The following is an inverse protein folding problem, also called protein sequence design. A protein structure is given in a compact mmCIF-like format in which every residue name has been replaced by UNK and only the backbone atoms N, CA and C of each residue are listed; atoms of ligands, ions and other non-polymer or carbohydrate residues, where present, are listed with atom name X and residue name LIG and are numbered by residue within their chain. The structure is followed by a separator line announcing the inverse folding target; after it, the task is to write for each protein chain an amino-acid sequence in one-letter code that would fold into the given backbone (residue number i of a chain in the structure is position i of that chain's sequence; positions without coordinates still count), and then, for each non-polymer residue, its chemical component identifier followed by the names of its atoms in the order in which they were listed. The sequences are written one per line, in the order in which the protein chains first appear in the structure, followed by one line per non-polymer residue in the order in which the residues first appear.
data_IF_168063849639
#
_entry.id   IF_168063849639
#
_cell.length_a   1.000
_cell.length_b   1.000
_cell.length_c   1.000
_cell.angle_alpha   90.00
_cell.angle_beta   90.00
_cell.angle_gamma   90.00
#
_symmetry.space_group_name_H-M   'P 1'
#
loop_
_entity.id
_entity.type
_entity.pdbx_description
1 polymer ?
#
# COMPACT_ATOMS: atom_id res chain seq x y z
N UNK A 1 35.49 11.80 54.11
CA UNK A 1 34.42 12.27 53.74
C UNK A 1 34.76 11.85 52.46
N UNK A 2 36.06 12.35 51.65
CA UNK A 2 36.56 11.84 49.93
C UNK A 2 35.63 10.60 49.86
N UNK A 3 36.35 9.68 50.63
CA UNK A 3 35.75 8.16 50.18
C UNK A 3 34.64 7.88 49.80
N UNK A 4 33.71 8.93 51.01
CA UNK A 4 31.95 8.70 50.62
C UNK A 4 31.51 8.99 49.45
N UNK A 5 32.05 10.45 49.21
CA UNK A 5 32.12 10.96 47.92
C UNK A 5 32.17 10.01 46.47
N UNK A 6 33.24 9.23 46.57
CA UNK A 6 33.23 8.40 45.70
C UNK A 6 32.01 7.28 45.32
N UNK A 7 31.78 7.07 46.40
CA UNK A 7 30.55 5.90 46.82
C UNK A 7 29.16 6.08 46.03
N UNK A 8 29.28 7.70 46.61
CA UNK A 8 27.60 8.20 45.60
C UNK A 8 28.46 8.12 44.28
N UNK A 9 29.29 8.94 43.70
CA UNK A 9 29.50 8.97 42.46
C UNK A 9 29.34 7.92 41.67
N UNK A 10 30.00 6.70 42.11
CA UNK A 10 29.52 5.16 41.28
C UNK A 10 28.65 4.86 41.38
N UNK A 11 27.59 4.73 42.09
CA UNK A 11 26.21 4.38 42.34
C UNK A 11 25.41 5.40 41.17
N UNK A 12 25.70 6.30 40.85
CA UNK A 12 24.97 7.26 39.85
C UNK A 12 25.34 6.64 38.75
N UNK A 13 26.39 5.68 38.02
CA UNK A 13 26.59 5.53 36.84
C UNK A 13 25.84 4.13 36.66
N UNK A 14 25.29 3.33 37.54
CA UNK A 14 24.69 1.68 37.61
C UNK A 14 23.28 2.07 37.15
N UNK A 15 22.34 3.22 37.10
CA UNK A 15 21.45 3.28 35.88
C UNK A 15 21.57 3.49 34.49
N UNK A 16 21.78 1.94 34.76
CA UNK A 16 21.20 1.03 33.02
C UNK A 16 20.26 0.96 32.80
N UNK A 17 19.34 1.90 32.56
CA UNK A 17 17.70 2.36 32.25
C UNK A 17 17.74 0.81 30.51
N UNK A 18 17.94 -0.31 31.06
CA UNK A 18 17.29 -1.39 30.13
C UNK A 18 16.36 -1.18 29.12
N UNK A 19 16.06 -0.33 28.31
CA UNK A 19 14.78 -0.10 27.38
C UNK A 19 14.32 -1.36 26.50
N UNK A 20 13.42 -1.91 27.42
CA UNK A 20 12.73 -3.10 26.54
C UNK A 20 12.38 -2.43 25.24
N UNK A 21 13.16 -3.48 24.43
CA UNK A 21 12.95 -3.21 22.69
C UNK A 21 11.58 -2.60 22.55
N UNK A 22 11.12 -1.58 21.50
CA UNK A 22 9.63 -1.00 21.74
C UNK A 22 8.65 -2.19 21.10
N UNK A 23 7.76 -2.85 21.83
CA UNK A 23 7.16 -4.07 21.09
C UNK A 23 5.93 -3.22 20.47
N UNK A 24 6.28 -3.56 19.09
CA UNK A 24 5.16 -2.97 17.74
C UNK A 24 4.04 -3.26 18.64
N UNK A 25 3.05 -2.72 18.05
CA UNK A 25 1.30 -3.63 18.19
C UNK A 25 1.32 -4.68 17.20
N UNK A 26 0.04 -5.44 17.44
CA UNK A 26 -0.42 -6.41 16.56
C UNK A 26 -0.08 -6.81 15.54
N UNK A 27 0.69 -7.52 14.52
CA UNK A 27 0.90 -7.84 13.37
C UNK A 27 -0.06 -7.61 12.60
N UNK A 28 0.09 -6.67 11.53
CA UNK A 28 -1.11 -6.64 10.82
C UNK A 28 -1.11 -7.94 9.69
N UNK A 29 -2.11 -8.45 9.40
CA UNK A 29 -2.55 -9.77 8.70
C UNK A 29 -3.85 -9.73 7.86
N UNK A 30 -3.75 -8.36 7.47
CA UNK A 30 -5.39 -8.01 6.75
C UNK A 30 -4.57 -7.31 5.45
N UNK A 31 -4.86 -7.76 4.23
CA UNK A 31 -4.90 -7.25 2.86
C UNK A 31 -5.39 -6.32 2.99
N UNK A 32 -4.83 -5.46 1.55
CA UNK A 32 -5.64 -4.40 1.38
C UNK A 32 -6.99 -4.50 0.70
N UNK A 33 -8.01 -3.26 1.29
CA UNK A 33 -9.15 -3.52 0.72
C UNK A 33 -9.43 -2.24 -0.11
N UNK A 34 -10.07 -2.58 -0.90
CA UNK A 34 -10.79 -1.74 -2.14
C UNK A 34 -11.83 -0.69 -1.65
N UNK A 35 -11.17 0.64 -1.58
CA UNK A 35 -12.34 1.69 -1.24
C UNK A 35 -12.98 2.44 -2.02
N UNK A 36 -12.37 2.38 -3.09
CA UNK A 36 -13.46 3.20 -3.98
C UNK A 36 -12.77 2.80 -5.58
N UNK A 37 -13.18 3.41 -6.81
CA UNK A 37 -12.77 3.78 -7.80
C UNK A 37 -12.91 4.46 -8.84
N UNK A 38 -12.35 5.91 -9.55
CA UNK A 38 -12.99 6.96 -10.18
C UNK A 38 -12.04 6.32 -11.61
N UNK A 39 -13.13 6.79 -12.46
CA UNK A 39 -14.81 7.57 -12.38
C UNK A 39 -15.33 6.43 -11.55
N UNK A 40 -16.56 6.57 -11.13
CA UNK A 40 -17.38 5.53 -10.69
C UNK A 40 -17.53 4.56 -11.18
N UNK A 41 -17.87 3.17 -10.60
CA UNK A 41 -18.56 1.70 -11.44
C UNK A 41 -19.67 2.35 -12.06
N UNK A 42 -19.55 1.91 -13.10
CA UNK A 42 -20.76 2.41 -14.09
C UNK A 42 -21.30 3.76 -14.78
N UNK A 43 -20.13 4.35 -14.03
CA UNK A 43 -20.12 5.77 -14.93
C UNK A 43 -19.16 6.09 -16.40
N UNK A 44 -19.78 6.92 -17.33
CA UNK A 44 -18.61 7.17 -18.73
C UNK A 44 -17.40 7.73 -18.28
N UNK A 45 -16.32 6.91 -18.95
CA UNK A 45 -15.04 7.38 -18.94
C UNK A 45 -14.83 8.49 -19.94
N UNK A 46 -14.05 9.53 -19.89
CA UNK A 46 -13.58 10.18 -21.14
C UNK A 46 -12.29 9.67 -21.59
N UNK A 47 -12.40 9.32 -22.84
CA UNK A 47 -11.51 8.31 -23.68
C UNK A 47 -10.05 8.29 -22.84
N UNK A 48 -9.32 9.12 -22.59
CA UNK A 48 -8.14 9.58 -22.10
C UNK A 48 -8.10 9.51 -20.52
N UNK A 49 -8.50 9.50 -20.01
CA UNK A 49 -8.55 9.81 -18.40
C UNK A 49 -8.28 8.53 -18.02
N UNK A 50 -7.22 8.81 -16.62
CA UNK A 50 -7.36 7.36 -15.95
C UNK A 50 -8.26 6.62 -15.45
N UNK A 51 -8.37 5.76 -14.79
CA UNK A 51 -9.13 4.86 -14.00
C UNK A 51 -8.54 4.73 -12.88
N UNK A 52 -8.60 5.18 -11.55
CA UNK A 52 -7.64 4.97 -10.29
C UNK A 52 -8.78 4.16 -8.88
N UNK A 53 -7.67 3.37 -8.78
CA UNK A 53 -8.44 1.93 -7.90
C UNK A 53 -7.83 2.70 -6.43
N UNK A 54 -8.41 3.16 -5.55
CA UNK A 54 -8.29 3.60 -4.17
C UNK A 54 -8.26 2.08 -2.94
N UNK A 55 -7.17 1.92 -2.01
CA UNK A 55 -7.14 1.06 -1.32
C UNK A 55 -6.67 1.72 -0.06
N UNK A 56 -7.38 1.15 1.06
CA UNK A 56 -6.95 1.18 2.75
C UNK A 56 -5.39 1.24 3.01
N UNK A 57 -4.39 0.68 2.12
CA UNK A 57 -3.32 0.26 2.69
C UNK A 57 -2.36 0.54 1.52
N UNK A 58 -1.15 0.87 1.52
CA UNK A 58 -0.34 1.06 0.69
C UNK A 58 -0.24 -0.15 -0.57
N UNK A 59 0.05 -0.33 -1.32
CA UNK A 59 -0.01 -1.88 -2.59
C UNK A 59 1.42 -1.84 -2.83
N UNK A 60 1.94 -2.63 -2.51
CA UNK A 60 3.74 -3.50 -3.20
C UNK A 60 3.38 -3.63 -4.90
N UNK A 61 4.43 -2.15 -5.31
CA UNK A 61 4.30 -1.92 -6.55
C UNK A 61 4.47 -3.62 -7.60
N UNK A 62 5.16 -4.51 -7.12
CA UNK A 62 5.73 -5.80 -7.89
C UNK A 62 4.69 -6.33 -7.48
N UNK A 63 3.44 -6.38 -6.72
CA UNK A 63 2.46 -7.46 -6.25
C UNK A 63 1.40 -7.22 -7.67
N UNK A 64 1.17 -6.17 -8.37
CA UNK A 64 0.49 -5.78 -9.37
C UNK A 64 0.95 -6.64 -10.92
N UNK A 65 2.13 -7.15 -11.11
CA UNK A 65 2.68 -7.48 -12.35
C UNK A 65 1.54 -8.93 -12.90
N UNK A 66 1.14 -9.03 -13.63
CA UNK A 66 0.05 -9.81 -14.17
C UNK A 66 -0.96 -9.62 -13.21
N UNK A 67 -1.76 -8.99 -12.21
CA UNK A 67 -2.76 -8.88 -11.25
C UNK A 67 -3.62 -8.33 -11.32
N UNK A 68 -3.57 -7.25 -12.51
CA UNK A 68 -4.38 -6.98 -13.36
C UNK A 68 -5.04 -6.75 -14.59
N UNK A 69 -6.17 -7.29 -15.05
CA UNK A 69 -6.88 -7.50 -16.30
C UNK A 69 -7.41 -6.78 -16.77
N UNK A 70 -7.89 -6.32 -17.89
CA UNK A 70 -8.49 -5.87 -18.37
C UNK A 70 -9.39 -6.26 -19.36
N UNK A 71 -10.40 -6.06 -19.82
CA UNK A 71 -11.45 -6.57 -20.30
C UNK A 71 -12.50 -5.22 -21.41
N UNK A 72 -12.24 -5.24 -22.78
CA UNK A 72 -11.28 -5.68 -23.46
C UNK A 72 -9.67 -5.62 -23.49
N UNK A 73 -9.21 -6.28 -24.04
CA UNK A 73 -7.78 -6.26 -24.29
C UNK A 73 -7.11 -4.66 -24.81
N UNK A 74 -6.70 -4.02 -24.06
CA UNK A 74 -6.54 -2.72 -24.36
C UNK A 74 -5.15 -2.57 -24.02
N UNK A 75 -4.20 -1.74 -24.35
CA UNK A 75 -2.77 -1.47 -23.86
C UNK A 75 -3.16 -0.37 -23.15
N UNK A 76 -2.72 -0.44 -21.84
CA UNK A 76 -2.37 0.53 -20.73
C UNK A 76 -1.33 0.64 -20.03
N UNK A 77 -1.20 1.41 -19.36
CA UNK A 77 0.06 1.64 -18.05
C UNK A 77 -0.81 1.74 -16.78
N UNK A 78 -0.10 0.86 -16.16
CA UNK A 78 -0.76 0.48 -15.09
C UNK A 78 0.57 1.23 -13.80
N UNK A 79 0.46 1.66 -12.60
CA UNK A 79 1.56 2.29 -11.58
C UNK A 79 0.59 2.62 -10.65
N UNK A 80 1.70 1.95 -9.44
CA UNK A 80 0.89 2.16 -8.32
C UNK A 80 1.69 3.61 -7.46
N UNK A 81 0.87 3.88 -7.08
CA UNK A 81 1.60 5.50 -6.06
C UNK A 81 0.19 4.99 -4.81
N UNK A 82 1.51 4.63 -4.18
CA UNK A 82 0.99 4.66 -2.60
C UNK A 82 0.04 3.58 -2.11
N UNK A 83 -1.71 4.08 -1.84
CA UNK A 83 -2.75 3.21 -1.77
C UNK A 83 -3.57 3.12 -2.89
N UNK A 84 -2.85 3.92 -4.18
CA UNK A 84 -3.76 3.76 -5.54
C UNK A 84 -2.93 3.54 -6.65
N UNK A 85 -4.20 2.49 -7.26
CA UNK A 85 -3.73 1.69 -8.97
C UNK A 85 -3.80 2.85 -9.90
N UNK A 86 -3.27 3.19 -10.74
CA UNK A 86 -3.61 4.05 -11.64
C UNK A 86 -3.26 3.31 -12.96
N UNK A 87 -4.30 3.68 -13.91
CA UNK A 87 -4.89 2.71 -15.08
C UNK A 87 -4.67 3.46 -15.95
N UNK A 88 -4.17 3.74 -17.33
CA UNK A 88 -4.16 5.11 -17.83
C UNK A 88 -4.25 3.91 -19.42
N UNK A 89 -4.83 4.44 -20.35
CA UNK A 89 -4.77 3.81 -21.75
C UNK A 89 -3.44 4.83 -22.59
N UNK A 90 -3.31 3.84 -23.07
CA UNK A 90 -1.66 4.12 -23.97
C UNK A 90 -2.66 5.15 -24.91
N UNK A 91 -3.81 4.59 -25.31
CA UNK A 91 -4.49 5.69 -26.64
C UNK A 91 -5.14 6.45 -26.20
N UNK A 92 -6.79 5.40 -26.06
CA UNK A 92 -8.01 6.03 -25.59
C UNK A 92 -8.99 4.56 -25.22
N UNK A 93 -9.47 4.65 -24.33
CA UNK A 93 -10.46 3.88 -24.17
C UNK A 93 -11.57 3.75 -25.02
N UNK A 94 -12.18 2.80 -25.19
CA UNK A 94 -13.84 2.28 -26.05
C UNK A 94 -14.80 3.42 -26.30
N UNK A 95 -15.19 3.66 -26.89
CA UNK A 95 -16.43 4.83 -26.88
C UNK A 95 -17.73 3.41 -26.80
N UNK A 96 -17.70 3.01 -27.30
CA UNK A 96 -19.12 1.66 -27.60
C UNK A 96 -18.92 0.60 -26.76
N UNK A 97 -18.34 0.36 -26.11
CA UNK A 97 -17.99 -0.88 -25.12
C UNK A 97 -17.77 -0.76 -23.60
N UNK A 98 -18.09 -1.62 -22.97
CA UNK A 98 -17.99 -1.12 -21.51
C UNK A 98 -16.57 -1.82 -20.94
N UNK A 99 -15.43 -0.93 -20.46
CA UNK A 99 -14.18 -1.06 -19.38
C UNK A 99 -14.35 -2.32 -18.58
N UNK A 100 -13.67 -3.52 -18.28
CA UNK A 100 -13.98 -4.29 -17.28
C UNK A 100 -12.98 -4.33 -16.33
N UNK A 101 -12.41 -4.27 -15.35
CA UNK A 101 -11.27 -4.70 -14.98
C UNK A 101 -11.25 -5.44 -13.90
N UNK A 102 -10.38 -6.66 -14.12
CA UNK A 102 -10.16 -7.83 -12.72
C UNK A 102 -9.10 -7.77 -11.95
N UNK A 103 -9.34 -7.84 -10.70
CA UNK A 103 -8.11 -7.85 -9.93
C UNK A 103 -7.53 -9.25 -9.41
N UNK A 104 -6.69 -9.52 -9.82
CA UNK A 104 -6.17 -11.02 -8.84
C UNK A 104 -5.74 -10.70 -7.43
N UNK A 105 -6.21 -11.80 -6.36
CA UNK A 105 -5.96 -11.85 -5.59
C UNK A 105 -4.22 -12.02 -4.94
N UNK A 106 -3.78 -12.08 -5.61
CA UNK A 106 -2.14 -11.95 -5.72
C UNK A 106 -1.48 -10.49 -5.34
N UNK A 107 -2.45 -9.33 -5.48
CA UNK A 107 -2.27 -7.54 -5.28
C UNK A 107 -1.91 -7.87 -3.44
N UNK A 108 -1.15 -7.24 -3.49
CA UNK A 108 -0.56 -7.17 -1.97
C UNK A 108 -0.07 -5.97 -1.40
N UNK A 109 -0.14 -6.25 -0.09
CA UNK A 109 0.67 -4.51 0.58
C UNK A 109 2.11 -4.98 1.00
N UNK A 110 2.97 -4.44 1.73
CA UNK A 110 4.06 -4.19 1.73
C UNK A 110 4.96 -5.81 2.77
N UNK A 111 3.73 -6.36 3.34
CA UNK A 111 3.77 -7.42 4.53
C UNK A 111 3.02 -8.72 3.73
N UNK A 112 2.97 -8.23 2.52
CA UNK A 112 2.52 -9.69 1.48
C UNK A 112 1.18 -9.93 1.85
N UNK A 113 0.39 -9.53 2.34
CA UNK A 113 -1.37 -9.63 2.94
C UNK A 113 -1.79 -9.52 1.61
N UNK A 114 -2.35 -10.19 1.16
CA UNK A 114 -3.39 -10.58 -0.19
C UNK A 114 -4.38 -9.88 0.36
N UNK A 115 -5.17 -8.77 -0.96
CA UNK A 115 -6.50 -8.31 -1.19
C UNK A 115 -8.04 -9.92 -1.07
#
# INVERSE_FOLDING_TARGET
MIKIIYIYLLIIFFNCASQAPPQGGPRDIEGPILLGIQPNNKSNISMDNPIVLSFDEYIDPSSIVNSVYIYPSIDVSIRVRQNKIVIKPLNKWPVDSPVEINLSRNISDYRTNKI
#
